data_IF_736504350927
#
_entry.id   IF_736504350927
#
_cell.length_a   1.000
_cell.length_b   1.000
_cell.length_c   1.000
_cell.angle_alpha   90.00
_cell.angle_beta   90.00
_cell.angle_gamma   90.00
#
_symmetry.space_group_name_H-M   'P 1'
#
loop_
_entity.id
_entity.type
_entity.pdbx_description
1 polymer ?
#
# COMPACT_ATOMS: atom_id res chain seq x y z
N UNK A 1 7.92 10.09 2.88
CA UNK A 1 8.57 8.21 3.67
C UNK A 1 9.18 8.77 4.98
N UNK A 2 9.51 9.79 4.90
CA UNK A 2 10.70 10.31 6.02
C UNK A 2 9.84 11.41 7.07
N UNK A 3 8.50 11.98 6.41
CA UNK A 3 7.60 12.48 7.36
C UNK A 3 6.29 11.21 8.40
N UNK A 4 7.00 10.08 8.18
CA UNK A 4 6.02 9.02 9.03
C UNK A 4 6.94 8.25 9.71
N UNK A 5 7.50 9.24 10.65
CA UNK A 5 8.72 7.96 11.68
C UNK A 5 8.50 7.30 12.32
N UNK A 6 7.06 7.12 12.94
CA UNK A 6 6.30 5.95 13.44
C UNK A 6 5.63 4.77 12.80
N UNK A 7 5.98 4.59 12.00
CA UNK A 7 5.40 3.57 11.22
C UNK A 7 6.22 2.24 10.42
N UNK A 8 5.85 1.55 10.77
CA UNK A 8 6.32 -0.03 9.55
C UNK A 8 5.90 -0.05 8.37
N UNK A 9 6.76 0.60 7.24
CA UNK A 9 6.39 0.29 6.28
C UNK A 9 7.07 -1.04 5.52
N UNK A 10 5.90 -1.64 4.79
CA UNK A 10 6.18 -3.21 3.77
C UNK A 10 5.93 -2.57 1.91
N UNK A 11 6.23 -2.86 1.15
CA UNK A 11 6.47 -2.67 -0.35
C UNK A 11 6.27 -3.90 -0.91
N UNK A 12 5.39 -3.68 -2.56
CA UNK A 12 4.65 -4.34 -2.98
C UNK A 12 4.86 -4.34 -4.09
N UNK A 13 5.14 -4.21 -5.15
CA UNK A 13 5.18 -4.10 -6.56
C UNK A 13 3.93 -4.77 -6.98
N UNK A 14 3.75 -3.81 -8.68
CA UNK A 14 2.48 -4.64 -9.27
C UNK A 14 2.75 -4.16 -10.60
N UNK A 15 2.72 -5.38 -11.68
CA UNK A 15 2.67 -5.18 -13.23
C UNK A 15 1.54 -5.35 -13.60
N UNK A 16 1.71 -5.08 -14.95
CA UNK A 16 0.35 -5.13 -15.70
C UNK A 16 0.37 -4.27 -16.73
N UNK A 17 -1.09 -3.85 -16.89
CA UNK A 17 -1.20 -2.30 -18.16
C UNK A 17 -0.19 -1.18 -17.36
N UNK A 18 -0.10 -1.62 -15.94
CA UNK A 18 0.80 -0.12 -15.32
C UNK A 18 1.58 -0.91 -14.35
N UNK A 19 2.37 -0.19 -14.26
CA UNK A 19 3.85 -0.88 -13.41
C UNK A 19 4.01 0.35 -12.22
N UNK A 20 4.29 -0.57 -11.16
CA UNK A 20 4.95 0.43 -10.22
C UNK A 20 4.92 -0.26 -8.96
N UNK A 21 5.12 0.78 -7.55
CA UNK A 21 5.06 -0.18 -6.18
C UNK A 21 4.14 0.61 -5.53
N UNK A 22 3.89 -0.11 -4.47
CA UNK A 22 2.87 0.13 -3.63
C UNK A 22 3.76 0.04 -2.30
N UNK A 23 4.08 1.11 -1.64
CA UNK A 23 4.65 1.22 -0.24
C UNK A 23 3.50 1.72 1.12
N UNK A 24 3.13 0.68 1.51
CA UNK A 24 2.13 0.91 2.47
C UNK A 24 2.95 0.98 3.91
N UNK A 25 2.40 2.64 4.31
CA UNK A 25 2.81 2.42 6.16
C UNK A 25 1.62 2.56 7.29
N UNK A 26 1.90 1.83 8.73
CA UNK A 26 1.30 1.37 9.29
C UNK A 26 2.14 2.42 10.38
N UNK A 27 0.85 2.45 11.42
CA UNK A 27 1.29 2.73 12.24
C UNK A 27 1.71 2.17 13.54
N UNK A 28 2.93 2.49 14.19
CA UNK A 28 3.58 1.43 15.11
C UNK A 28 2.45 1.25 16.44
N UNK A 29 2.32 2.81 16.78
CA UNK A 29 1.16 2.89 17.96
C UNK A 29 -0.28 2.24 17.99
N UNK A 30 -0.54 1.75 17.11
CA UNK A 30 -2.23 1.06 16.62
C UNK A 30 -1.92 -0.68 16.56
N UNK A 31 -0.28 -1.32 16.10
CA UNK A 31 -0.22 -2.11 16.15
C UNK A 31 -1.01 -3.34 16.90
N UNK A 32 -0.79 -3.08 17.80
CA UNK A 32 -1.36 -4.11 19.14
C UNK A 32 -3.21 -3.98 19.11
N UNK A 33 -3.20 -3.02 18.89
CA UNK A 33 -5.35 -3.19 18.32
C UNK A 33 -5.47 -3.95 17.00
N UNK A 34 -4.79 -3.59 16.03
CA UNK A 34 -4.86 -3.88 15.25
C UNK A 34 -4.94 -5.82 14.92
N UNK A 35 -3.29 -6.14 16.18
CA UNK A 35 -3.27 -7.25 15.89
C UNK A 35 -4.46 -8.03 16.60
N UNK A 36 -4.75 -7.36 17.91
CA UNK A 36 -6.03 -8.09 18.71
C UNK A 36 -7.30 -8.29 17.87
N UNK A 37 -7.50 -7.15 16.82
CA UNK A 37 -8.51 -6.99 15.97
C UNK A 37 -8.42 -8.47 14.95
N UNK A 38 -7.14 -8.94 14.56
CA UNK A 38 -7.04 -10.04 13.66
C UNK A 38 -6.36 -11.29 14.09
N UNK A 39 -6.62 -11.30 15.29
CA UNK A 39 -6.70 -12.35 16.23
C UNK A 39 -5.26 -13.45 15.94
N UNK A 40 -3.85 -12.06 16.09
CA UNK A 40 -2.59 -12.34 16.75
C UNK A 40 -2.83 -12.36 18.02
N UNK A 41 -1.95 -13.23 18.65
CA UNK A 41 -1.47 -12.84 20.26
C UNK A 41 -0.63 -12.04 20.43
N UNK A 42 -0.79 -11.35 22.01
CA UNK A 42 -0.11 -10.53 22.48
C UNK A 42 1.17 -11.08 23.41
N UNK A 43 2.39 -10.33 23.91
CA UNK A 43 2.53 -9.46 23.16
C UNK A 43 3.19 -10.05 21.78
N UNK A 44 3.27 -8.75 20.92
CA UNK A 44 3.76 -8.93 19.78
C UNK A 44 5.19 -9.37 19.77
N UNK A 45 5.84 -10.17 19.16
CA UNK A 45 7.06 -10.63 19.39
C UNK A 45 8.10 -10.04 17.59
N UNK A 46 9.17 -10.30 17.12
CA UNK A 46 9.18 -9.55 15.46
C UNK A 46 8.88 -10.46 14.77
N UNK A 47 8.47 -11.45 14.78
CA UNK A 47 8.32 -12.31 13.52
C UNK A 47 7.00 -12.06 13.46
N UNK A 48 5.96 -11.79 14.95
CA UNK A 48 4.58 -11.63 14.75
C UNK A 48 4.26 -10.30 14.15
N UNK A 49 4.84 -9.27 14.24
CA UNK A 49 5.11 -8.30 14.13
C UNK A 49 5.20 -8.07 12.55
N UNK A 50 6.06 -8.45 12.25
CA UNK A 50 6.13 -8.94 10.43
C UNK A 50 5.54 -9.09 9.91
N UNK A 51 4.38 -10.60 10.10
CA UNK A 51 3.71 -11.23 9.49
C UNK A 51 2.24 -10.23 9.79
N UNK A 52 2.18 -9.67 10.74
CA UNK A 52 0.78 -8.74 10.92
C UNK A 52 0.80 -7.37 9.86
N UNK A 53 2.13 -6.98 10.00
CA UNK A 53 2.20 -5.92 8.11
C UNK A 53 2.42 -6.41 7.70
N UNK A 54 2.82 -7.62 6.91
CA UNK A 54 3.04 -7.69 5.98
C UNK A 54 1.38 -8.48 5.06
N UNK A 55 0.85 -9.32 6.53
CA UNK A 55 -0.81 -9.27 5.59
C UNK A 55 -1.64 -8.15 5.53
N UNK A 56 -0.89 -7.18 7.01
CA UNK A 56 -2.31 -5.94 6.65
C UNK A 56 -2.13 -5.65 5.02
N UNK A 57 -0.88 -5.27 5.13
CA UNK A 57 0.27 -4.71 3.90
C UNK A 57 -0.79 -5.44 2.02
N UNK A 58 -0.81 -6.29 2.26
CA UNK A 58 -1.12 -7.30 1.48
C UNK A 58 -2.81 -6.68 1.33
N UNK A 59 -3.16 -6.83 1.98
CA UNK A 59 -4.93 -6.67 2.27
C UNK A 59 -5.14 -5.15 1.40
N UNK A 60 -4.41 -4.34 1.80
CA UNK A 60 -4.97 -2.92 1.60
C UNK A 60 -4.14 -2.25 0.10
N UNK A 61 -2.51 -2.89 -0.42
CA UNK A 61 -2.57 -2.47 -1.39
C UNK A 61 -3.23 -3.46 -2.39
N UNK A 62 -4.22 -4.88 -2.28
CA UNK A 62 -4.86 -5.00 -2.79
C UNK A 62 -6.01 -4.54 -3.17
N UNK A 63 -6.67 -3.81 -2.20
CA UNK A 63 -7.79 -3.03 -2.54
C UNK A 63 -7.61 -1.93 -2.96
N UNK A 64 -6.56 -1.41 -3.25
CA UNK A 64 -6.19 -0.37 -3.99
C UNK A 64 -5.91 -0.38 -5.45
N UNK A 65 -5.51 -1.38 -5.28
CA UNK A 65 -5.42 -1.98 -6.41
C UNK A 65 -6.41 -2.60 -7.58
N UNK A 66 -7.32 -3.31 -6.88
CA UNK A 66 -8.17 -4.01 -7.49
C UNK A 66 -9.43 -2.55 -7.77
N UNK A 67 -9.59 -1.59 -6.47
CA UNK A 67 -10.14 -0.84 -7.04
C UNK A 67 -10.16 0.65 -7.82
N UNK A 68 -8.51 0.60 -8.06
CA UNK A 68 -7.91 1.64 -9.49
C UNK A 68 -8.40 0.67 -10.43
N UNK A 69 -7.91 -0.61 -11.06
CA UNK A 69 -8.07 -1.21 -12.07
C UNK A 69 -9.43 -1.51 -12.64
N UNK A 70 -9.70 -2.18 -11.78
CA UNK A 70 -11.27 -2.15 -11.90
C UNK A 70 -12.10 -0.93 -12.09
N UNK A 71 -12.17 -0.03 -11.79
CA UNK A 71 -12.79 1.43 -11.87
C UNK A 71 -11.96 1.97 -13.21
N UNK A 72 -10.95 1.85 -13.76
CA UNK A 72 -10.11 2.07 -14.62
C UNK A 72 -10.02 1.34 -16.28
N UNK A 73 -10.62 -0.21 -15.73
CA UNK A 73 -10.33 -1.18 -16.81
C UNK A 73 -9.24 -1.30 -17.08
N UNK A 74 -8.20 -1.47 -16.13
CA UNK A 74 -6.58 -1.98 -16.44
C UNK A 74 -6.80 -3.24 -15.76
N UNK A 75 -5.52 -3.87 -15.98
CA UNK A 75 -5.26 -5.05 -15.18
C UNK A 75 -3.73 -4.82 -14.60
N UNK A 76 -3.66 -5.47 -13.70
CA UNK A 76 -2.61 -5.31 -12.40
C UNK A 76 -2.31 -6.93 -11.25
N UNK A 77 -0.92 -6.71 -11.88
CA UNK A 77 -1.13 -8.33 -10.31
C UNK A 77 -0.04 -7.67 -9.53
N UNK A 78 -0.40 -7.76 -8.57
CA UNK A 78 0.31 -7.85 -7.17
C UNK A 78 1.17 -8.98 -7.31
N UNK A 79 2.73 -8.53 -6.58
CA UNK A 79 3.77 -9.38 -6.28
C UNK A 79 3.52 -9.59 -5.00
N UNK A 80 4.45 -10.37 -3.98
CA UNK A 80 4.43 -10.87 -2.49
C UNK A 80 4.73 -8.98 -1.78
N UNK A 81 4.76 -9.02 -0.65
CA UNK A 81 5.10 -8.07 0.22
C UNK A 81 6.04 -8.11 0.76
N UNK A 82 7.29 -7.09 0.98
CA UNK A 82 8.07 -7.57 1.59
C UNK A 82 8.38 -6.44 2.36
N UNK A 83 9.07 -5.99 4.01
CA UNK A 83 9.51 -5.17 4.50
C UNK A 83 10.23 -4.03 3.86
N UNK A 84 9.81 -3.09 4.44
CA UNK A 84 10.44 -1.98 3.50
C UNK A 84 11.26 -1.10 4.75
N UNK A 85 12.37 -0.39 4.58
CA UNK A 85 13.23 0.14 5.23
C UNK A 85 13.28 1.56 4.68
N UNK A 86 13.24 2.64 5.05
CA UNK A 86 13.25 3.98 4.13
C UNK A 86 14.96 4.37 4.27
N UNK A 87 15.48 3.87 5.22
CA UNK A 87 16.54 4.25 5.55
C UNK A 87 17.90 3.64 3.99
N UNK A 88 17.00 2.38 4.08
CA UNK A 88 17.81 1.72 2.60
C UNK A 88 17.65 1.81 1.70
N UNK A 89 16.23 2.32 1.67
CA UNK A 89 15.70 2.36 -0.14
C UNK A 89 15.95 3.80 -0.71
N UNK A 90 17.39 3.60 -1.23
CA UNK A 90 17.64 5.06 -2.13
C UNK A 90 16.75 4.49 -3.74
N UNK A 91 15.97 3.95 -3.94
CA UNK A 91 15.66 3.94 -5.15
C UNK A 91 14.77 3.93 -5.81
N UNK A 92 13.96 4.78 -4.37
CA UNK A 92 12.30 5.25 -5.03
C UNK A 92 12.70 6.37 -6.24
N UNK A 93 13.47 7.00 -6.44
CA UNK A 93 14.29 7.59 -7.53
C UNK A 93 13.42 7.62 -9.04
N UNK A 94 13.40 6.29 -8.94
CA UNK A 94 12.75 5.82 -10.20
C UNK A 94 11.40 6.19 -10.74
N UNK A 95 10.99 6.27 -10.14
CA UNK A 95 9.14 6.81 -9.90
C UNK A 95 9.20 8.14 -10.54
N UNK A 96 8.33 7.92 -11.45
CA UNK A 96 8.06 9.34 -12.78
C UNK A 96 6.79 10.28 -12.00
N UNK A 97 5.93 9.18 -10.94
CA UNK A 97 4.54 10.09 -10.45
C UNK A 97 4.54 9.36 -9.06
N UNK A 98 4.41 9.97 -7.85
CA UNK A 98 4.07 9.39 -6.94
C UNK A 98 2.62 9.80 -6.46
N UNK A 99 1.68 8.80 -6.52
CA UNK A 99 0.17 8.91 -5.83
C UNK A 99 0.33 8.65 -3.72
N UNK A 100 0.23 9.73 -3.10
CA UNK A 100 -0.26 9.35 -1.91
C UNK A 100 -1.90 9.29 -1.34
N UNK A 101 -2.11 8.18 -0.30
CA UNK A 101 -3.57 7.63 0.04
C UNK A 101 -3.75 7.66 0.95
N UNK A 102 -4.38 7.89 1.68
CA UNK A 102 -4.68 8.00 3.02
C UNK A 102 -5.84 6.89 3.42
N UNK A 103 -5.47 5.91 3.80
CA UNK A 103 -7.10 4.87 4.12
C UNK A 103 -7.10 4.65 5.04
N UNK A 104 -8.63 4.97 5.59
CA UNK A 104 -9.21 4.65 6.81
C UNK A 104 -10.04 3.00 6.55
N UNK A 105 -9.70 2.50 7.60
CA UNK A 105 -10.41 0.68 7.61
C UNK A 105 -10.85 0.47 8.48
N UNK A 106 -11.24 -0.71 8.74
CA UNK A 106 -12.15 -0.99 10.19
C UNK A 106 -12.14 -2.51 9.70
N UNK A 107 -11.83 -2.93 11.24
CA UNK A 107 -11.98 -5.06 11.16
C UNK A 107 -12.41 -5.13 12.98
N UNK A 108 -13.19 -5.47 13.06
CA UNK A 108 -14.21 -6.13 14.18
C UNK A 108 -14.81 -4.33 14.75
N UNK A 109 -15.17 -3.74 13.83
CA UNK A 109 -15.47 -2.34 14.83
C UNK A 109 -14.82 -1.46 15.07
N UNK A 110 -13.34 -1.67 14.95
CA UNK A 110 -12.10 -1.10 14.97
C UNK A 110 -11.76 -0.58 14.28
N UNK A 111 -11.33 1.15 14.44
CA UNK A 111 -11.26 1.90 13.03
C UNK A 111 -9.22 2.24 13.08
N UNK A 112 -8.96 2.13 11.51
CA UNK A 112 -7.55 2.19 11.56
C UNK A 112 -6.90 3.16 10.33
N UNK A 113 -6.00 3.96 10.44
CA UNK A 113 -5.67 4.64 9.30
C UNK A 113 -4.79 4.15 8.81
N UNK A 114 -3.86 4.16 7.52
CA UNK A 114 -2.88 3.80 7.04
C UNK A 114 -2.52 4.67 6.10
N UNK A 115 -1.08 5.24 5.66
CA UNK A 115 -0.62 5.59 4.17
C UNK A 115 -0.16 4.87 3.50
N UNK A 116 -0.81 5.11 2.26
CA UNK A 116 -0.42 4.05 0.57
C UNK A 116 0.00 4.82 0.10
N UNK A 117 1.63 5.03 -0.45
CA UNK A 117 2.50 5.41 -1.59
C UNK A 117 2.63 4.66 -2.94
N UNK A 118 2.11 5.22 -3.99
CA UNK A 118 1.62 4.41 -4.96
C UNK A 118 3.11 5.19 -6.13
N UNK A 119 3.86 4.32 -6.62
CA UNK A 119 4.92 4.88 -7.62
C UNK A 119 4.54 4.63 -8.70
N UNK A 120 4.67 5.20 -9.47
CA UNK A 120 4.34 4.56 -10.99
C UNK A 120 5.44 5.02 -12.01
N UNK A 121 5.55 4.12 -13.02
CA UNK A 121 6.58 4.04 -14.19
C UNK A 121 6.19 4.98 -14.75
N UNK A 122 6.99 5.55 -15.74
CA UNK A 122 6.90 6.71 -17.11
C UNK A 122 5.72 5.93 -17.87
N UNK A 123 5.87 5.07 -18.18
CA UNK A 123 4.91 4.19 -19.39
C UNK A 123 3.35 3.93 -18.54
N UNK A 124 3.55 3.67 -17.52
CA UNK A 124 2.05 3.52 -16.73
C UNK A 124 1.22 4.67 -17.07
N UNK A 125 2.01 5.75 -17.14
CA UNK A 125 0.95 6.99 -16.47
C UNK A 125 0.26 7.20 -17.57
N UNK A 126 0.40 7.34 -19.34
CA UNK A 126 -0.24 7.20 -20.12
C UNK A 126 -1.97 6.35 -19.73
N UNK A 127 -1.46 5.17 -20.09
CA UNK A 127 -2.45 3.92 -19.62
C UNK A 127 -3.75 4.38 -18.61
N UNK A 128 -3.26 5.15 -17.58
CA UNK A 128 -4.11 5.56 -16.64
C UNK A 128 -4.70 6.79 -16.78
N UNK A 129 -4.27 7.77 -17.23
CA UNK A 129 -4.78 9.06 -17.82
C UNK A 129 -6.40 8.72 -18.80
N UNK A 130 -5.70 8.34 -20.03
CA UNK A 130 -7.21 7.98 -20.89
C UNK A 130 -8.20 7.27 -19.89
N UNK A 131 -8.68 6.33 -19.23
CA UNK A 131 -9.50 6.22 -18.63
C UNK A 131 -9.91 7.06 -17.33
N UNK A 132 -9.23 7.89 -17.26
CA UNK A 132 -9.52 9.06 -16.07
C UNK A 132 -10.46 10.02 -17.05
N UNK A 133 -9.36 10.63 -17.74
CA UNK A 133 -9.88 11.82 -18.84
C UNK A 133 -11.45 11.27 -18.91
N UNK A 134 -11.85 10.16 -19.61
CA UNK A 134 -13.27 9.66 -19.91
C UNK A 134 -14.05 9.89 -18.61
N UNK A 135 -13.61 9.54 -17.26
CA UNK A 135 -14.56 9.67 -16.50
C UNK A 135 -14.82 11.05 -16.56
N UNK A 136 -14.20 11.79 -16.56
CA UNK A 136 -13.93 13.33 -16.32
C UNK A 136 -15.05 14.18 -16.96
N UNK A 137 -14.38 14.06 -17.92
CA UNK A 137 -15.66 14.01 -19.44
C UNK A 137 -17.18 14.00 -19.95
N UNK A 138 -17.44 13.39 -18.81
CA UNK A 138 -19.28 12.60 -18.49
C UNK A 138 -19.53 13.62 -17.69
#
# INVERSE_FOLDING_TARGET
ITSFPDCWFASQSFMGCIEGEIITGIQKTGCDALAQAMDFDLPLDKVSTEELVLEVTNILAGACIQGLTSQLELSAQLNMPAFYYPNKAATSSDWTSILMIEIDFSIKHMHFSSHVLIGLQEDSIEPLLLPIRAMLED
#
